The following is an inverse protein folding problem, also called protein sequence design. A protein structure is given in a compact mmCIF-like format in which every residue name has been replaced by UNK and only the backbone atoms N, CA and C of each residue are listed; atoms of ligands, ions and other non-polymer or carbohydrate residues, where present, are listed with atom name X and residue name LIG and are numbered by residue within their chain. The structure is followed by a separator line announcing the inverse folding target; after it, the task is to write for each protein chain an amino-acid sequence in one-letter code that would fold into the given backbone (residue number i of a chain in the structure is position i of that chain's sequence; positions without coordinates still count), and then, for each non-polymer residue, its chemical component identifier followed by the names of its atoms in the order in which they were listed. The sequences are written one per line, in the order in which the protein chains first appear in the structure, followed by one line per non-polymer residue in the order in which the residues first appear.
data_IF_455141265462
#
_entry.id   IF_455141265462
#
_cell.length_a   1.000
_cell.length_b   1.000
_cell.length_c   1.000
_cell.angle_alpha   90.00
_cell.angle_beta   90.00
_cell.angle_gamma   90.00
#
_symmetry.space_group_name_H-M   'P 1'
#
loop_
_entity.id
_entity.type
_entity.pdbx_description
1 polymer ?
#
# COMPACT_ATOMS: atom_id res chain seq x y z
N UNK A 1 9.58 9.78 -9.00
CA UNK A 1 8.70 9.17 -8.06
C UNK A 1 7.16 9.68 -8.24
N UNK A 2 6.81 9.33 -8.40
CA UNK A 2 5.29 9.11 -9.00
C UNK A 2 4.59 9.69 -7.33
N UNK A 3 3.63 10.40 -8.13
CA UNK A 3 3.41 11.05 -6.36
C UNK A 3 1.42 10.04 -6.49
N UNK A 4 0.87 10.28 -4.96
CA UNK A 4 -0.18 9.61 -4.93
C UNK A 4 -1.29 10.11 -6.01
N UNK A 5 -1.44 10.86 -6.22
CA UNK A 5 -2.29 11.68 -7.45
C UNK A 5 -2.16 10.92 -8.51
N UNK A 6 -1.02 10.88 -8.98
CA UNK A 6 -0.80 10.44 -10.38
C UNK A 6 -0.79 8.71 -9.62
N UNK A 7 -0.46 8.38 -9.61
CA UNK A 7 -1.04 6.97 -8.91
C UNK A 7 -2.29 6.58 -8.81
N UNK A 8 -3.06 7.58 -8.35
CA UNK A 8 -4.61 6.75 -8.81
C UNK A 8 -5.03 7.63 -10.03
N UNK A 9 -4.96 8.33 -10.43
CA UNK A 9 -5.50 8.89 -11.98
C UNK A 9 -4.67 7.26 -12.30
N UNK A 10 -3.60 6.51 -12.42
CA UNK A 10 -3.49 5.67 -13.05
C UNK A 10 -3.75 4.53 -13.56
N UNK A 11 -4.21 3.92 -12.04
CA UNK A 11 -5.50 2.87 -11.85
C UNK A 11 -6.61 3.21 -11.87
N UNK A 12 -7.14 4.03 -11.99
CA UNK A 12 -8.75 4.30 -11.17
C UNK A 12 -9.07 5.01 -12.73
N UNK A 13 -8.27 5.94 -13.48
CA UNK A 13 -8.67 6.72 -14.23
C UNK A 13 -9.33 8.40 -13.51
N UNK A 14 -9.37 8.15 -12.10
CA UNK A 14 -10.35 9.00 -11.54
C UNK A 14 -9.01 9.69 -11.37
N UNK A 15 -9.03 11.55 -11.65
CA UNK A 15 -8.24 12.87 -11.33
C UNK A 15 -8.72 13.02 -9.86
N UNK A 16 -8.30 13.49 -8.94
CA UNK A 16 -8.43 13.73 -7.85
C UNK A 16 -7.35 15.15 -7.43
N UNK A 17 -7.89 16.15 -7.14
CA UNK A 17 -7.11 17.30 -6.16
C UNK A 17 -6.39 17.00 -4.95
N UNK A 18 -5.01 17.40 -5.31
CA UNK A 18 -4.03 16.94 -4.71
C UNK A 18 -4.04 17.32 -3.24
N UNK A 19 -4.70 18.66 -2.93
CA UNK A 19 -5.08 18.63 -1.33
C UNK A 19 -5.99 18.40 -1.29
N UNK A 20 -6.76 17.61 -1.61
CA UNK A 20 -7.60 16.96 -1.21
C UNK A 20 -7.77 15.58 -0.68
N UNK A 21 -6.57 15.33 -1.12
CA UNK A 21 -6.04 13.70 -0.97
C UNK A 21 -6.43 13.42 0.17
N UNK A 22 -5.85 14.34 1.41
CA UNK A 22 -6.01 13.72 2.85
C UNK A 22 -7.42 13.85 3.07
N UNK A 23 -8.28 14.92 2.81
CA UNK A 23 -9.51 14.61 3.02
C UNK A 23 -10.33 13.02 2.67
N UNK A 24 -9.73 12.58 1.74
CA UNK A 24 -10.25 11.24 0.88
C UNK A 24 -9.58 10.31 1.76
N UNK A 25 -8.42 10.33 1.97
CA UNK A 25 -7.66 9.21 2.75
C UNK A 25 -8.02 9.14 4.62
N UNK A 26 -8.34 10.48 4.80
CA UNK A 26 -9.15 10.98 6.49
C UNK A 26 -10.20 9.73 6.89
N UNK A 27 -11.04 9.00 5.84
CA UNK A 27 -11.87 8.29 6.12
C UNK A 27 -11.89 6.85 5.86
N UNK A 28 -10.95 6.70 4.41
CA UNK A 28 -10.82 5.15 4.23
C UNK A 28 -9.60 4.56 4.16
N UNK A 29 -9.39 3.26 5.62
CA UNK A 29 -8.63 2.49 5.11
C UNK A 29 -8.58 2.05 3.37
N UNK A 30 -8.00 2.17 2.96
CA UNK A 30 -7.28 1.86 2.01
C UNK A 30 -7.26 0.86 1.34
N UNK A 31 -8.21 -0.46 0.98
CA UNK A 31 -8.52 -1.24 0.73
C UNK A 31 -8.13 -1.94 -0.30
N UNK A 32 -6.72 -2.36 -0.38
CA UNK A 32 -5.87 -2.96 -0.92
C UNK A 32 -6.00 -4.51 -1.46
N UNK A 33 -7.59 -4.74 -1.64
CA UNK A 33 -7.86 -6.21 -1.91
C UNK A 33 -7.66 -6.37 -3.21
N UNK A 34 -5.86 -7.42 -3.86
CA UNK A 34 -5.98 -7.53 -5.15
C UNK A 34 -4.81 -6.23 -5.54
N UNK A 35 -4.53 -5.31 -4.57
CA UNK A 35 -3.39 -4.54 -5.29
C UNK A 35 -2.08 -5.40 -5.66
N UNK A 36 -1.55 -5.38 -6.69
CA UNK A 36 -0.64 -5.81 -7.36
C UNK A 36 1.03 -5.09 -6.64
N UNK A 37 1.25 -5.26 -5.02
CA UNK A 37 1.73 -4.74 -4.13
C UNK A 37 3.50 -5.14 -4.67
N UNK A 38 3.89 -5.22 -5.61
CA UNK A 38 5.51 -5.52 -6.28
C UNK A 38 5.89 -4.63 -6.16
N UNK A 39 7.11 -4.76 -4.84
CA UNK A 39 8.02 -2.91 -4.27
C UNK A 39 7.46 -2.35 -3.41
N UNK A 40 5.87 -2.45 -2.99
CA UNK A 40 5.91 -1.58 -2.01
C UNK A 40 6.22 -1.45 -0.59
N UNK A 41 7.14 -0.27 -0.43
CA UNK A 41 7.22 -0.39 1.01
C UNK A 41 6.19 0.10 2.19
N UNK A 42 6.06 -0.86 2.94
CA UNK A 42 5.00 -1.50 3.72
C UNK A 42 6.00 -1.02 5.05
N UNK A 43 6.79 -0.34 5.08
CA UNK A 43 7.54 -0.48 6.76
C UNK A 43 6.90 0.53 8.12
N UNK A 44 5.69 1.55 7.33
CA UNK A 44 4.22 2.35 8.08
C UNK A 44 3.16 1.26 8.29
N UNK A 45 2.76 0.19 7.33
CA UNK A 45 1.56 -0.53 7.12
C UNK A 45 0.59 -1.10 9.01
N UNK A 46 -0.48 -0.62 9.25
CA UNK A 46 -0.72 -1.47 10.18
C UNK A 46 -1.24 -3.08 9.31
N UNK A 47 -0.12 -3.54 9.44
CA UNK A 47 -0.20 -5.50 9.14
C UNK A 47 -1.20 -6.28 10.12
N UNK A 48 -1.66 -5.95 11.36
CA UNK A 48 -2.01 -6.78 11.84
C UNK A 48 -3.65 -7.28 11.67
N UNK A 49 -3.63 -8.86 11.66
CA UNK A 49 -4.58 -9.81 10.61
C UNK A 49 -4.34 -9.68 9.40
N UNK A 50 -3.65 -9.58 8.87
CA UNK A 50 -2.89 -9.99 7.06
C UNK A 50 -3.10 -11.34 6.86
N UNK A 51 -3.52 -11.65 6.03
CA UNK A 51 -3.73 -13.92 6.02
C UNK A 51 -2.50 -13.88 4.58
N UNK A 52 -1.57 -14.74 4.42
CA UNK A 52 -0.86 -15.34 3.58
C UNK A 52 -0.62 -16.19 3.34
N UNK A 53 -0.16 -16.92 2.32
CA UNK A 53 -0.36 -18.32 1.98
C UNK A 53 1.09 -18.89 2.43
N UNK A 54 0.93 -20.44 2.62
CA UNK A 54 2.01 -20.92 3.03
C UNK A 54 3.58 -20.66 2.11
N UNK A 55 3.39 -20.63 1.05
CA UNK A 55 3.83 -20.61 -0.33
C UNK A 55 4.76 -19.01 -0.59
N UNK A 56 3.60 -18.25 -0.01
CA UNK A 56 3.66 -16.71 0.49
C UNK A 56 4.99 -16.68 1.75
N UNK A 57 5.03 -16.78 2.54
CA UNK A 57 5.87 -17.21 3.61
C UNK A 57 6.54 -17.39 3.34
N UNK A 58 7.48 -18.66 2.59
CA UNK A 58 8.42 -19.46 2.32
C UNK A 58 8.97 -18.41 1.12
N UNK A 59 8.70 -17.26 0.71
CA UNK A 59 9.25 -15.83 0.11
C UNK A 59 9.19 -15.05 0.82
N UNK A 60 9.38 -14.51 1.92
CA UNK A 60 9.73 -13.67 3.05
C UNK A 60 10.83 -13.54 3.31
N UNK A 61 11.62 -12.53 3.01
CA UNK A 61 13.05 -12.19 3.42
C UNK A 61 13.04 -11.90 4.64
N UNK A 62 13.70 -12.30 5.79
CA UNK A 62 13.66 -11.74 7.19
C UNK A 62 14.57 -10.88 7.42
N UNK A 63 14.77 -9.75 7.66
CA UNK A 63 15.52 -8.83 7.74
C UNK A 63 15.58 -8.56 9.44
N UNK A 64 16.86 -8.93 10.07
CA UNK A 64 17.09 -8.19 11.45
C UNK A 64 17.35 -7.25 11.85
N UNK A 65 16.63 -6.71 12.58
CA UNK A 65 16.87 -5.21 12.83
C UNK A 65 17.94 -5.04 13.97
N UNK A 66 19.74 -4.91 13.27
CA UNK A 66 20.32 -4.45 14.14
C UNK A 66 20.11 -4.05 15.58
N UNK A 67 20.25 -4.42 16.63
CA UNK A 67 20.42 -3.06 17.79
C UNK A 67 21.54 -2.41 18.18
#
# INVERSE_FOLDING_TARGET
MKTLHEMIKDLTGIDVEQDKISDYLEEEVLYLHGAYLRYANLSCANLKGIKITKKQLDQLTVIEENE
#
